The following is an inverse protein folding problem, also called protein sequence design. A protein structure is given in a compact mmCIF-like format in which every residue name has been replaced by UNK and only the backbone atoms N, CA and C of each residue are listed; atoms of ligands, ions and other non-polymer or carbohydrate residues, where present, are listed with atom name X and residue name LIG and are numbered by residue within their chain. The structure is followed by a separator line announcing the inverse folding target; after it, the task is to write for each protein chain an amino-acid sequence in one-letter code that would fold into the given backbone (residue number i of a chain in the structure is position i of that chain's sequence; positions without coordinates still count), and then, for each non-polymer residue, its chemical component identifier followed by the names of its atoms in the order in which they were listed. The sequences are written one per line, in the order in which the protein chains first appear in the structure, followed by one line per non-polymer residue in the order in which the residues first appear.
data_IF_723814356398
#
_entry.id   IF_723814356398
#
_cell.length_a   1.000
_cell.length_b   1.000
_cell.length_c   1.000
_cell.angle_alpha   90.00
_cell.angle_beta   90.00
_cell.angle_gamma   90.00
#
_symmetry.space_group_name_H-M   'P 1'
#
loop_
_entity.id
_entity.type
_entity.pdbx_description
1 polymer ?
#
# COMPACT_ATOMS: atom_id res chain seq x y z
N UNK A 1 10.43 -5.19 -16.54
CA UNK A 1 11.32 -3.74 -15.55
C UNK A 1 11.48 -4.53 -14.00
N UNK A 2 12.10 -4.68 -13.13
CA UNK A 2 12.72 -4.88 -12.21
C UNK A 2 12.63 -3.74 -11.09
N UNK A 3 11.47 -3.91 -9.86
CA UNK A 3 11.58 -2.69 -9.06
C UNK A 3 12.80 -1.36 -8.44
N UNK A 4 13.90 -2.33 -8.84
CA UNK A 4 15.58 -1.57 -8.09
C UNK A 4 15.76 -0.79 -9.28
N UNK A 5 15.53 -0.45 -10.34
CA UNK A 5 15.64 0.16 -11.42
C UNK A 5 15.18 1.34 -11.27
N UNK A 6 13.94 1.70 -11.00
CA UNK A 6 13.03 2.53 -10.39
C UNK A 6 13.23 3.10 -9.40
N UNK A 7 13.86 3.14 -8.19
CA UNK A 7 14.55 3.98 -6.95
C UNK A 7 16.01 4.11 -7.58
N UNK A 8 16.78 3.40 -8.39
CA UNK A 8 17.75 4.09 -8.65
C UNK A 8 17.78 5.50 -9.35
N UNK A 9 16.75 5.10 -10.58
CA UNK A 9 16.21 6.55 -11.55
C UNK A 9 16.23 7.47 -10.48
N UNK A 10 15.10 7.54 -9.79
CA UNK A 10 14.80 8.52 -8.79
C UNK A 10 15.69 8.81 -8.21
N UNK A 11 16.66 8.33 -7.61
CA UNK A 11 17.85 9.03 -6.52
C UNK A 11 18.61 9.51 -7.66
N UNK A 12 18.90 9.32 -8.93
CA UNK A 12 19.90 10.17 -9.75
C UNK A 12 19.27 10.99 -10.79
N UNK A 13 17.82 11.46 -10.23
CA UNK A 13 17.12 12.33 -11.16
C UNK A 13 16.62 13.51 -10.11
N UNK A 14 16.57 13.18 -8.66
CA UNK A 14 15.54 14.28 -7.66
C UNK A 14 16.49 14.04 -6.34
N UNK A 15 17.58 13.12 -6.03
CA UNK A 15 18.28 13.63 -5.07
C UNK A 15 17.46 12.10 -4.07
N UNK A 16 17.97 11.98 -2.90
CA UNK A 16 17.62 11.52 -1.60
C UNK A 16 16.11 11.04 -1.39
N UNK A 17 15.69 9.72 -1.75
CA UNK A 17 14.38 8.93 -1.90
C UNK A 17 14.41 8.63 0.05
N UNK A 18 13.33 9.52 0.55
CA UNK A 18 12.83 9.79 1.85
C UNK A 18 11.40 9.69 2.26
N UNK A 19 10.55 9.82 0.83
CA UNK A 19 9.42 9.24 1.31
C UNK A 19 8.87 8.19 -0.04
N UNK A 20 8.11 7.08 0.76
CA UNK A 20 7.08 6.34 -0.36
C UNK A 20 5.69 6.45 0.38
N UNK A 21 4.96 6.50 -0.89
CA UNK A 21 3.73 6.49 -0.45
C UNK A 21 3.11 5.17 -1.64
N UNK A 22 2.69 4.20 -0.87
CA UNK A 22 1.83 3.20 -1.49
C UNK A 22 0.69 3.26 -1.75
N UNK A 23 0.11 3.53 -2.60
CA UNK A 23 -1.38 3.88 -2.97
C UNK A 23 -2.42 2.83 -4.19
N UNK A 24 -1.64 2.58 -4.72
CA UNK A 24 -2.00 1.39 -5.93
C UNK A 24 -2.55 0.90 -5.36
N UNK A 25 -4.22 0.67 -6.10
CA UNK A 25 -5.30 0.04 -5.11
C UNK A 25 -6.18 -0.72 -6.21
N UNK A 26 -7.00 -1.93 -5.75
CA UNK A 26 -7.79 -2.34 -7.09
C UNK A 26 -9.28 -2.75 -5.85
N UNK A 27 -10.52 -2.79 -6.66
CA UNK A 27 -11.39 -3.66 -5.70
C UNK A 27 -12.53 -3.82 -7.05
N UNK A 28 -12.66 -5.10 -7.58
CA UNK A 28 -14.13 -5.75 -8.02
C UNK A 28 -15.04 -5.30 -6.87
N UNK A 29 -16.50 -4.89 -7.07
CA UNK A 29 -17.27 -4.98 -6.14
C UNK A 29 -18.07 -6.11 -6.04
N UNK A 30 -17.97 -7.15 -5.73
CA UNK A 30 -18.54 -8.32 -6.41
C UNK A 30 -18.49 -9.47 -4.53
N UNK A 31 -19.71 -10.50 -4.70
CA UNK A 31 -19.88 -11.39 -3.66
C UNK A 31 -18.93 -12.37 -3.52
N UNK A 32 -18.78 -13.03 -2.93
CA UNK A 32 -17.96 -14.09 -2.43
C UNK A 32 -18.20 -15.23 -3.98
N UNK A 33 -19.59 -15.43 -4.01
CA UNK A 33 -20.27 -16.20 -4.60
C UNK A 33 -19.33 -15.89 -6.29
N UNK A 34 -19.01 -14.91 -6.71
CA UNK A 34 -19.07 -14.06 -7.95
C UNK A 34 -17.64 -13.52 -8.12
N UNK A 35 -16.72 -14.10 -6.74
CA UNK A 35 -15.55 -13.31 -6.93
C UNK A 35 -14.37 -14.57 -7.46
N UNK A 36 -13.42 -14.11 -8.61
CA UNK A 36 -12.84 -14.97 -9.46
C UNK A 36 -11.57 -14.78 -8.78
N UNK A 37 -10.40 -16.06 -9.19
CA UNK A 37 -9.86 -16.38 -8.67
C UNK A 37 -8.65 -15.26 -9.33
N UNK A 38 -9.30 -14.82 -10.78
CA UNK A 38 -8.30 -13.57 -11.21
C UNK A 38 -8.28 -12.42 -10.61
N UNK A 39 -9.68 -12.21 -10.22
CA UNK A 39 -10.36 -11.28 -9.52
C UNK A 39 -9.31 -10.70 -8.27
N UNK A 40 -9.04 -11.94 -7.35
CA UNK A 40 -8.45 -11.91 -6.17
C UNK A 40 -7.30 -11.56 -6.20
N UNK A 41 -6.58 -12.45 -7.16
CA UNK A 41 -4.94 -12.25 -7.53
C UNK A 41 -5.01 -10.98 -7.77
N UNK A 42 -5.52 -10.26 -8.82
CA UNK A 42 -5.32 -8.76 -9.31
C UNK A 42 -5.20 -8.15 -8.10
N UNK A 43 -6.60 -7.95 -7.10
CA UNK A 43 -6.23 -7.22 -5.83
C UNK A 43 -5.51 -7.44 -5.08
N UNK A 44 -5.13 -8.77 -4.59
CA UNK A 44 -3.86 -8.53 -3.89
C UNK A 44 -2.47 -8.24 -4.31
N UNK A 45 -2.55 -8.38 -5.49
CA UNK A 45 -1.37 -8.02 -6.12
C UNK A 45 -1.06 -6.81 -6.64
N UNK A 46 -1.93 -5.65 -6.70
CA UNK A 46 -1.99 -4.50 -6.68
C UNK A 46 -1.99 -4.04 -5.50
N UNK A 47 -2.77 -4.05 -4.17
CA UNK A 47 -3.41 -3.82 -3.06
C UNK A 47 -2.43 -4.10 -1.58
N UNK A 48 -2.19 -5.08 -2.01
CA UNK A 48 -0.72 -5.63 -0.92
C UNK A 48 0.36 -6.08 -1.22
N UNK A 49 0.78 -7.00 -2.16
CA UNK A 49 1.88 -7.09 -2.83
C UNK A 49 2.69 -6.33 -3.35
N UNK A 50 2.36 -5.20 -3.84
CA UNK A 50 2.54 -3.86 -4.59
C UNK A 50 3.03 -2.96 -3.23
N UNK A 51 2.79 -3.19 -2.57
CA UNK A 51 2.99 -2.14 -1.08
C UNK A 51 4.28 -2.95 -0.15
N UNK A 52 4.22 -4.41 -0.53
CA UNK A 52 5.40 -4.55 -0.26
C UNK A 52 6.64 -5.11 -0.88
N UNK A 53 6.59 -4.81 -2.23
CA UNK A 53 7.50 -4.41 -3.39
C UNK A 53 7.52 -2.89 -3.48
N UNK A 54 7.20 -2.05 -2.79
CA UNK A 54 8.01 -0.81 -2.99
C UNK A 54 8.31 -0.46 -1.67
N UNK A 55 8.03 -1.16 -0.54
CA UNK A 55 8.89 -1.15 0.64
C UNK A 55 10.65 -1.99 0.36
N UNK A 56 10.36 -2.83 0.17
CA UNK A 56 11.44 -3.58 -0.20
C UNK A 56 12.58 -2.69 -1.17
N UNK A 57 12.11 -2.11 -2.41
CA UNK A 57 12.52 -0.69 -3.24
C UNK A 57 13.56 0.23 -2.63
N UNK A 58 11.92 0.85 -1.50
CA UNK A 58 12.65 2.05 -1.22
C UNK A 58 13.74 1.89 0.44
N UNK A 59 13.29 0.91 1.09
CA UNK A 59 14.05 0.44 2.07
C UNK A 59 15.47 0.70 2.31
N UNK A 60 16.34 0.51 1.34
CA UNK A 60 17.83 0.40 0.65
C UNK A 60 18.27 1.97 0.54
N UNK A 61 17.90 2.66 -0.20
CA UNK A 61 17.82 4.18 -0.36
C UNK A 61 17.50 5.14 0.89
N UNK A 62 16.45 4.88 1.51
CA UNK A 62 15.92 5.49 2.64
C UNK A 62 17.07 5.24 4.47
N UNK A 63 17.75 4.27 3.78
CA UNK A 63 18.69 3.67 5.12
C UNK A 63 20.36 4.90 4.03
N UNK A 64 20.54 4.80 3.01
CA UNK A 64 21.39 5.76 2.40
C UNK A 64 20.89 7.02 2.92
N UNK A 65 19.90 8.20 2.86
CA UNK A 65 19.50 9.07 3.02
C UNK A 65 19.41 9.05 4.60
N UNK A 66 19.86 8.04 5.62
CA UNK A 66 19.80 8.35 7.28
C UNK A 66 18.58 8.26 7.83
N UNK A 67 17.33 7.52 7.06
CA UNK A 67 15.82 7.15 7.11
C UNK A 67 14.99 7.89 6.04
N UNK A 68 13.54 7.88 6.84
CA UNK A 68 12.40 8.29 5.63
C UNK A 68 11.15 7.68 6.28
N UNK A 69 9.99 8.01 5.59
CA UNK A 69 8.59 8.09 5.90
C UNK A 69 7.88 7.27 4.66
N UNK A 70 7.03 6.10 4.96
CA UNK A 70 6.50 5.19 4.17
C UNK A 70 5.17 5.06 4.47
N UNK A 71 3.65 5.64 3.88
CA UNK A 71 2.64 5.64 4.07
C UNK A 71 1.93 4.77 3.00
N UNK A 72 1.23 3.81 3.41
CA UNK A 72 0.61 2.84 2.96
C UNK A 72 -1.11 2.95 3.34
N UNK A 73 -1.53 2.76 1.84
CA UNK A 73 -2.92 2.99 1.70
C UNK A 73 -3.99 2.22 2.42
N UNK A 74 -4.26 2.12 3.53
CA UNK A 74 -5.89 1.33 3.96
C UNK A 74 -7.09 1.55 3.48
N UNK A 75 -7.78 1.41 4.66
CA UNK A 75 -9.19 1.49 4.22
C UNK A 75 -10.13 1.51 5.42
N UNK A 76 -11.42 2.48 5.85
CA UNK A 76 -12.30 1.65 6.73
C UNK A 76 -12.21 -0.11 6.71
N UNK A 77 -12.42 -0.74 5.58
CA UNK A 77 -12.09 -2.21 5.54
C UNK A 77 -11.06 -2.60 6.17
N UNK A 78 -9.81 -1.78 6.14
CA UNK A 78 -8.64 -2.64 6.85
C UNK A 78 -9.08 -2.98 8.38
N UNK A 79 -10.38 -2.59 9.30
CA UNK A 79 -10.78 -2.60 10.29
C UNK A 79 -11.81 -3.14 10.85
N UNK A 80 -12.78 -2.82 9.60
CA UNK A 80 -14.55 -2.78 10.45
C UNK A 80 -14.76 -3.55 8.90
N UNK A 81 -15.76 -4.32 8.93
CA UNK A 81 -16.89 -4.97 8.32
C UNK A 81 -17.46 -4.16 7.74
N UNK A 82 -17.93 -4.16 5.93
CA UNK A 82 -19.23 -3.58 5.54
C UNK A 82 -18.46 -2.79 4.31
N UNK A 83 -17.78 -3.42 3.96
CA UNK A 83 -17.67 -2.58 2.24
C UNK A 83 -16.44 -3.46 1.14
N UNK A 84 -16.72 -3.47 0.03
CA UNK A 84 -16.17 -4.11 -1.11
C UNK A 84 -15.73 -5.64 -1.42
N UNK A 85 -15.27 -6.21 -1.74
CA UNK A 85 -15.40 -7.45 -1.87
C UNK A 85 -14.46 -8.34 -1.26
N UNK A 86 -14.56 -10.01 -0.82
CA UNK A 86 -13.90 -10.53 -0.03
C UNK A 86 -12.22 -10.14 -0.29
N UNK A 87 -11.37 -10.18 -1.21
CA UNK A 87 -10.08 -9.86 -2.07
C UNK A 87 -10.22 -8.38 -1.23
N UNK A 88 -10.53 -7.47 -1.18
CA UNK A 88 -10.66 -5.94 -1.32
C UNK A 88 -10.48 -5.87 0.48
N UNK A 89 -11.64 -6.65 1.19
CA UNK A 89 -11.31 -6.45 3.23
C UNK A 89 -10.19 -7.32 3.17
N UNK A 90 -9.27 -8.74 2.66
CA UNK A 90 -8.20 -9.26 2.77
C UNK A 90 -7.14 -8.57 2.70
N UNK A 91 -7.25 -7.80 1.33
CA UNK A 91 -5.90 -7.07 1.19
C UNK A 91 -5.88 -5.87 2.23
N UNK A 92 -7.03 -5.06 2.21
CA UNK A 92 -6.41 -3.67 3.13
C UNK A 92 -6.72 -4.59 4.93
N UNK A 93 -6.74 -4.96 5.42
CA UNK A 93 -6.84 -6.14 6.43
C UNK A 93 -5.02 -6.12 6.85
N UNK A 94 -4.40 -6.96 5.45
CA UNK A 94 -3.07 -6.63 5.05
C UNK A 94 -2.37 -6.07 5.32
N UNK A 95 -2.83 -5.12 4.75
CA UNK A 95 -1.84 -3.79 4.84
C UNK A 95 -1.55 -3.16 6.58
N UNK A 96 -2.40 -3.43 7.29
CA UNK A 96 -2.19 -3.87 8.90
C UNK A 96 -1.10 -4.29 9.38
N UNK A 97 -0.74 -5.32 9.13
CA UNK A 97 -0.14 -5.69 8.80
C UNK A 97 1.15 -5.76 8.68
N UNK A 98 1.85 -5.81 7.22
CA UNK A 98 2.63 -5.10 6.63
C UNK A 98 3.06 -3.76 7.12
N UNK A 99 2.31 -2.78 7.61
CA UNK A 99 2.74 -1.03 8.29
C UNK A 99 3.38 -1.82 9.57
N UNK A 100 2.80 -2.30 10.39
CA UNK A 100 2.92 -2.29 11.88
C UNK A 100 4.21 -3.37 12.44
N UNK A 101 3.57 -4.87 11.55
CA UNK A 101 4.59 -5.56 12.16
C UNK A 101 5.86 -5.78 11.27
N UNK A 102 5.61 -5.73 9.59
CA UNK A 102 6.53 -6.06 8.45
C UNK A 102 7.34 -4.91 8.20
N UNK A 103 7.50 -3.57 8.38
CA UNK A 103 7.77 -2.20 7.83
C UNK A 103 8.28 -1.32 9.31
N UNK A 104 6.85 -0.82 10.21
CA UNK A 104 7.45 0.11 11.47
C UNK A 104 8.30 -0.25 12.77
N UNK A 105 7.66 -1.49 12.94
CA UNK A 105 8.48 -2.70 14.23
C UNK A 105 9.46 -2.40 13.59
N UNK A 106 10.14 -3.15 12.68
CA UNK A 106 11.60 -3.66 12.42
C UNK A 106 12.35 -2.56 11.70
N UNK A 107 12.09 -1.27 11.02
CA UNK A 107 12.66 -0.41 10.46
C UNK A 107 12.89 0.75 11.30
N UNK A 108 12.62 1.16 12.43
CA UNK A 108 12.30 1.69 13.79
C UNK A 108 13.85 2.44 13.77
N UNK A 109 14.60 1.58 13.80
CA UNK A 109 15.95 1.98 14.24
C UNK A 109 16.79 2.41 13.58
N UNK A 110 15.69 2.24 11.74
CA UNK A 110 17.20 2.84 10.26
C UNK A 110 16.84 4.13 10.34
N UNK A 111 15.78 4.72 11.70
CA UNK A 111 15.34 6.08 11.55
C UNK A 111 13.89 6.03 10.09
N UNK A 112 13.31 4.81 10.01
CA UNK A 112 12.64 4.94 9.05
C UNK A 112 11.03 4.34 9.51
N UNK A 113 9.94 5.33 9.33
CA UNK A 113 8.82 5.15 10.38
C UNK A 113 7.81 4.72 9.01
N UNK A 114 6.59 3.81 9.46
CA UNK A 114 5.82 3.62 8.68
C UNK A 114 4.50 3.83 8.90
N UNK A 115 3.62 4.05 8.77
CA UNK A 115 2.08 4.49 8.87
C UNK A 115 1.33 3.95 8.02
N UNK A 116 -0.02 3.58 8.28
CA UNK A 116 -1.37 3.56 6.77
C UNK A 116 -2.57 4.56 7.44
N UNK A 117 -2.80 5.09 6.53
CA UNK A 117 -3.68 6.17 6.09
C UNK A 117 -5.16 5.12 5.60
N UNK A 118 -6.34 5.55 6.84
CA UNK A 118 -7.48 4.58 6.24
C UNK A 118 -8.80 5.69 5.68
N UNK A 119 -8.86 5.59 4.95
CA UNK A 119 -9.89 6.68 4.49
C UNK A 119 -11.31 6.74 4.53
N UNK A 120 -12.30 6.67 4.84
CA UNK A 120 -13.78 6.34 5.04
C UNK A 120 -14.10 6.90 3.22
N UNK A 121 -15.67 6.93 3.28
CA UNK A 121 -16.23 6.82 1.99
C UNK A 121 -15.39 8.65 1.36
N UNK A 122 -15.06 8.57 0.40
CA UNK A 122 -15.25 10.17 -0.13
C UNK A 122 -15.94 10.38 -1.18
N UNK A 123 -16.21 11.57 -1.31
CA UNK A 123 -16.81 12.28 -2.63
C UNK A 123 -15.66 12.75 -3.56
N UNK A 124 -16.23 12.13 -4.86
CA UNK A 124 -14.93 12.42 -5.96
C UNK A 124 -15.96 13.15 -7.14
N UNK A 125 -15.60 13.58 -8.19
CA UNK A 125 -16.61 14.35 -8.91
C UNK A 125 -17.12 13.16 -10.09
N UNK A 126 -17.43 11.69 -10.09
CA UNK A 126 -18.13 10.94 -10.48
C UNK A 126 -19.33 10.33 -9.64
N UNK A 127 -19.64 11.10 -8.44
CA UNK A 127 -20.70 10.83 -7.65
C UNK A 127 -21.96 12.02 -8.09
N UNK A 128 -22.92 11.71 -8.08
CA UNK A 128 -24.30 13.23 -8.07
C UNK A 128 -24.13 13.76 -7.26
N UNK A 129 -24.92 14.69 -6.96
CA UNK A 129 -25.08 14.98 -5.78
C UNK A 129 -26.87 14.86 -5.20
N UNK A 130 -26.54 14.46 -4.22
CA UNK A 130 -27.95 14.10 -3.81
C UNK A 130 -28.81 14.97 -3.44
#
# INVERSE_FOLDING_TARGET
MTLGRSSCKTEKTFGSLTILCNNAGANFRVSFDDQTEEMWHTVMTIGLTGGFLGIKAAVPAMRRAGGGAIVNMGSLASTRSGGGSPAYGASKAGIVGLTTQSAAKPYASDGIRCNMVSPGPRRHAFHPPR
#
